data_IF_544613131870
#
_entry.id   IF_544613131870
#
_cell.length_a   1.000
_cell.length_b   1.000
_cell.length_c   1.000
_cell.angle_alpha   90.00
_cell.angle_beta   90.00
_cell.angle_gamma   90.00
#
_symmetry.space_group_name_H-M   'P 1'
#
loop_
_entity.id
_entity.type
_entity.pdbx_description
1 polymer ?
#
# COMPACT_ATOMS: atom_id res chain seq x y z
N UNK A 1 6.18 -8.28 4.11
CA UNK A 1 5.55 -7.53 3.06
C UNK A 1 4.41 -6.74 2.84
N UNK A 2 3.22 -7.43 2.68
CA UNK A 2 2.04 -6.47 2.38
C UNK A 2 1.55 -5.29 3.55
N UNK A 3 2.03 -5.66 4.95
CA UNK A 3 2.24 -4.32 5.96
C UNK A 3 2.69 -3.48 5.56
N UNK A 4 4.11 -3.36 4.82
CA UNK A 4 5.26 -2.50 4.47
C UNK A 4 4.42 -1.46 3.82
N UNK A 5 3.43 -2.12 2.67
CA UNK A 5 2.86 -1.73 1.23
C UNK A 5 1.78 -0.84 1.63
N UNK A 6 0.98 -1.34 2.98
CA UNK A 6 -0.15 -0.35 2.94
C UNK A 6 0.52 0.74 3.78
N UNK A 7 1.53 0.64 5.14
CA UNK A 7 2.06 1.64 5.30
C UNK A 7 2.77 2.56 4.03
N UNK A 8 3.24 2.48 3.34
CA UNK A 8 3.38 3.27 2.15
C UNK A 8 2.34 3.59 1.46
N UNK A 9 1.37 3.03 1.14
CA UNK A 9 -0.47 3.51 0.71
C UNK A 9 -0.69 4.90 1.41
N UNK A 10 -0.87 4.34 3.03
CA UNK A 10 -0.97 5.39 3.90
C UNK A 10 0.02 6.92 3.43
N UNK A 11 1.31 6.71 3.47
CA UNK A 11 1.97 8.10 3.29
C UNK A 11 1.77 8.47 2.15
N UNK A 12 1.64 7.69 0.86
CA UNK A 12 1.11 8.31 -0.52
C UNK A 12 -0.31 8.84 -0.04
N UNK A 13 -1.06 8.41 0.22
CA UNK A 13 -2.25 9.06 0.67
C UNK A 13 -2.17 10.41 1.52
N UNK A 14 -1.59 10.44 2.33
CA UNK A 14 -1.23 11.98 2.82
C UNK A 14 -0.77 12.67 2.38
N UNK A 15 0.00 12.48 1.60
CA UNK A 15 1.11 13.24 0.43
C UNK A 15 0.42 13.64 -0.55
N UNK A 16 -1.21 13.03 -0.55
CA UNK A 16 -2.01 13.55 -2.05
C UNK A 16 -1.36 12.62 -3.11
N UNK A 17 -0.43 11.78 -3.42
CA UNK A 17 0.07 10.82 -4.60
C UNK A 17 -0.53 10.15 -4.76
N UNK A 18 -1.05 9.25 -6.12
CA UNK A 18 -1.38 8.11 -6.66
C UNK A 18 -1.04 7.13 -5.84
N UNK A 19 -1.97 6.41 -5.11
CA UNK A 19 -2.12 5.63 -3.64
C UNK A 19 -2.69 4.35 -4.50
N UNK A 20 -2.17 4.30 -5.30
CA UNK A 20 -2.50 2.55 -6.39
C UNK A 20 -1.76 1.80 -6.13
N UNK A 21 -2.02 0.65 -6.14
CA UNK A 21 -1.20 -0.80 -6.22
C UNK A 21 0.49 -0.65 -7.09
N UNK A 22 0.48 0.21 -8.11
CA UNK A 22 1.61 0.70 -9.41
C UNK A 22 2.33 1.80 -8.60
N UNK A 23 1.81 2.84 -7.98
CA UNK A 23 2.45 3.78 -7.17
C UNK A 23 3.10 3.01 -5.83
N UNK A 24 3.08 2.31 -5.12
CA UNK A 24 2.96 1.74 -3.78
C UNK A 24 4.17 0.70 -4.18
N UNK A 25 3.80 -0.24 -5.15
CA UNK A 25 5.37 -0.41 -5.61
C UNK A 25 6.53 -0.10 -6.22
N UNK A 26 6.29 0.58 -6.87
CA UNK A 26 7.48 1.89 -7.02
C UNK A 26 8.28 2.75 -6.12
N UNK A 27 7.28 2.96 -5.31
CA UNK A 27 7.47 3.69 -4.13
C UNK A 27 8.29 2.51 -2.83
N UNK A 28 8.04 1.37 -2.89
CA UNK A 28 8.80 0.55 -2.06
C UNK A 28 10.21 0.33 -2.81
N UNK A 29 10.41 0.07 -4.02
CA UNK A 29 11.80 -0.13 -4.73
C UNK A 29 12.20 0.88 -4.79
N UNK A 30 11.79 2.14 -4.72
CA UNK A 30 12.60 2.97 -4.64
C UNK A 30 13.37 3.50 -3.17
N UNK A 31 12.51 3.05 -2.07
CA UNK A 31 12.71 2.97 -0.63
C UNK A 31 13.65 1.59 -0.39
N UNK A 32 13.76 1.03 -1.39
CA UNK A 32 14.72 -0.26 -1.04
C UNK A 32 14.20 -1.11 -0.69
N UNK A 33 12.87 -1.44 -0.37
CA UNK A 33 11.85 -2.57 0.30
C UNK A 33 11.59 -3.29 -0.38
N UNK A 34 11.61 -4.73 -0.11
CA UNK A 34 10.90 -5.99 -1.32
C UNK A 34 10.36 -6.04 -1.70
N UNK A 35 9.45 -5.12 -2.90
CA UNK A 35 7.98 -4.70 -3.55
C UNK A 35 7.52 -6.02 -3.87
N UNK A 36 6.40 -6.59 -3.01
CA UNK A 36 5.33 -7.74 -3.85
C UNK A 36 4.82 -7.34 -5.21
N UNK A 37 4.49 -8.50 -5.83
CA UNK A 37 4.04 -7.68 -7.32
C UNK A 37 2.94 -7.05 -7.08
N UNK A 38 2.90 -6.23 -8.04
CA UNK A 38 1.30 -5.58 -8.63
C UNK A 38 0.35 -6.48 -8.07
N UNK A 39 0.04 -7.47 -8.65
CA UNK A 39 -1.00 -8.32 -8.67
C UNK A 39 -1.62 -8.53 -7.25
N UNK A 40 -0.59 -8.99 -6.47
CA UNK A 40 -0.62 -9.39 -5.21
C UNK A 40 -1.08 -8.36 -3.70
N UNK A 41 -0.16 -6.94 -4.53
CA UNK A 41 -0.64 -5.64 -3.77
C UNK A 41 -2.52 -5.06 -4.11
N UNK A 42 -2.26 -5.29 -5.83
CA UNK A 42 -4.22 -5.38 -5.43
C UNK A 42 -4.94 -6.29 -5.33
N UNK A 43 -4.95 -6.96 -4.72
CA UNK A 43 -5.56 -8.63 -3.88
C UNK A 43 -5.57 -8.08 -3.05
N UNK A 44 -4.42 -7.40 -2.25
CA UNK A 44 -4.11 -7.31 -0.95
C UNK A 44 -5.19 -5.95 -0.46
N UNK A 45 -5.24 -5.08 -1.17
CA UNK A 45 -6.19 -3.56 -1.10
C UNK A 45 -7.43 -4.08 -1.58
N UNK A 46 -7.88 -5.03 -1.93
CA UNK A 46 -9.26 -5.24 -2.42
C UNK A 46 -10.00 -5.70 -1.04
N UNK A 47 -9.15 -7.26 -0.67
CA UNK A 47 -9.40 -7.59 -0.04
C UNK A 47 -9.29 -6.82 1.72
N UNK A 48 -8.57 -5.94 1.59
CA UNK A 48 -8.46 -4.86 3.39
C UNK A 48 -9.92 -4.25 3.19
N UNK A 49 -10.56 -3.51 1.66
CA UNK A 49 -11.68 -2.71 1.71
C UNK A 49 -12.89 -3.66 2.18
N UNK A 50 -13.17 -5.20 2.32
CA UNK A 50 -14.09 -5.56 2.58
C UNK A 50 -14.24 -6.76 4.03
N UNK A 51 -13.38 -6.06 4.30
CA UNK A 51 -12.93 -6.40 5.69
C UNK A 51 -13.40 -5.36 7.14
N UNK A 52 -13.28 -4.29 6.55
CA UNK A 52 -14.29 -2.92 7.18
C UNK A 52 -12.81 -2.36 8.69
N UNK A 53 -11.60 -2.51 7.76
CA UNK A 53 -10.46 -1.96 8.75
C UNK A 53 -10.38 -0.93 8.19
N UNK A 54 -10.72 0.28 8.26
CA UNK A 54 -10.39 1.57 7.84
C UNK A 54 -9.91 2.70 9.08
N UNK A 55 -8.83 1.82 10.16
CA UNK A 55 -9.23 3.08 11.10
C UNK A 55 -7.68 2.53 12.00
N UNK A 56 -6.90 2.19 11.83
CA UNK A 56 -5.27 1.61 12.51
C UNK A 56 -4.22 2.12 11.93
N UNK A 57 -4.19 2.71 10.75
CA UNK A 57 -2.79 2.49 10.09
C UNK A 57 -2.51 4.21 9.92
N UNK A 58 -3.14 4.58 10.57
CA UNK A 58 -2.80 6.31 10.26
C UNK A 58 -2.24 6.87 11.56
N UNK A 59 -2.12 6.11 12.57
CA UNK A 59 -1.28 6.43 14.05
C UNK A 59 0.10 6.09 13.92
#
# INVERSE_FOLDING_TARGET
MIEQAIRVRASLEQSGLDHGPISVHDRMVQLGLAAPSRAALARAFQASVSDGVCKEWAS
#
